data_IF_608667575997
#
_entry.id   IF_608667575997
#
_cell.length_a   1.000
_cell.length_b   1.000
_cell.length_c   1.000
_cell.angle_alpha   90.00
_cell.angle_beta   90.00
_cell.angle_gamma   90.00
#
_symmetry.space_group_name_H-M   'P 1'
#
loop_
_entity.id
_entity.type
_entity.pdbx_description
1 polymer ?
#
# COMPACT_ATOMS: atom_id res chain seq x y z
N UNK A 1 -4.54 13.44 -66.23
CA UNK A 1 -3.56 13.77 -65.48
C UNK A 1 -4.29 15.20 -64.86
N UNK A 2 -5.38 15.35 -63.61
CA UNK A 2 -4.86 15.14 -62.37
C UNK A 2 -6.12 15.02 -61.71
N UNK A 3 -6.08 13.59 -60.85
CA UNK A 3 -7.42 14.00 -60.23
C UNK A 3 -7.01 14.62 -58.86
N UNK A 4 -7.46 15.43 -58.13
CA UNK A 4 -7.41 16.15 -56.94
C UNK A 4 -8.07 15.45 -55.59
N UNK A 5 -7.03 14.67 -54.88
CA UNK A 5 -7.43 13.73 -53.92
C UNK A 5 -7.43 14.94 -52.78
N UNK A 6 -8.87 15.31 -52.37
CA UNK A 6 -9.32 16.29 -50.94
C UNK A 6 -9.10 15.62 -49.99
N UNK A 7 -7.78 15.49 -49.14
CA UNK A 7 -7.66 14.96 -48.11
C UNK A 7 -8.43 15.71 -46.96
N UNK A 8 -9.84 15.31 -46.62
CA UNK A 8 -10.27 16.60 -45.65
C UNK A 8 -9.14 15.42 -43.79
N UNK A 9 -8.63 16.30 -43.27
CA UNK A 9 -8.06 15.95 -42.01
C UNK A 9 -8.77 16.88 -41.27
N UNK A 10 -9.29 16.03 -40.85
CA UNK A 10 -10.50 15.72 -39.47
C UNK A 10 -9.45 16.33 -37.96
N UNK A 11 -8.93 17.03 -37.79
CA UNK A 11 -8.70 17.49 -36.68
C UNK A 11 -9.38 16.93 -35.47
N UNK A 12 -9.27 15.52 -34.83
CA UNK A 12 -10.29 15.59 -33.42
C UNK A 12 -8.94 16.31 -32.71
N UNK A 13 -9.45 17.73 -32.30
CA UNK A 13 -9.18 17.73 -31.45
C UNK A 13 -9.87 17.49 -29.91
N UNK A 14 -9.31 16.29 -29.76
CA UNK A 14 -9.10 15.46 -28.42
C UNK A 14 -9.17 17.14 -27.11
N UNK A 15 -10.23 17.04 -26.71
CA UNK A 15 -10.31 17.95 -25.51
C UNK A 15 -9.47 17.78 -24.58
N UNK A 16 -8.02 18.10 -24.18
CA UNK A 16 -6.97 18.04 -23.38
C UNK A 16 -7.87 18.57 -22.66
N UNK A 17 -7.99 17.33 -21.31
CA UNK A 17 -8.05 17.61 -19.79
C UNK A 17 -6.47 17.43 -19.00
N UNK A 18 -5.82 18.34 -19.72
CA UNK A 18 -5.16 18.86 -18.81
C UNK A 18 -5.39 19.54 -17.29
N UNK A 19 -5.23 19.14 -16.46
CA UNK A 19 -5.29 19.27 -15.19
C UNK A 19 -5.28 21.07 -15.10
N UNK A 20 -6.60 21.63 -14.74
CA UNK A 20 -6.57 22.97 -14.57
C UNK A 20 -5.73 23.30 -13.19
N UNK A 21 -4.45 23.71 -13.99
CA UNK A 21 -3.74 24.08 -12.62
C UNK A 21 -3.98 25.41 -11.69
N UNK A 22 -5.23 25.15 -11.26
CA UNK A 22 -5.42 26.73 -10.37
C UNK A 22 -4.26 26.72 -9.86
N UNK A 23 -3.45 28.13 -9.44
CA UNK A 23 -2.16 28.37 -9.00
C UNK A 23 -2.71 28.49 -7.42
N UNK A 24 -1.66 27.72 -6.47
CA UNK A 24 -1.23 27.23 -5.39
C UNK A 24 -2.07 26.22 -5.15
N UNK A 25 -2.80 25.30 -5.90
CA UNK A 25 -2.76 23.40 -5.77
C UNK A 25 -2.04 22.74 -5.43
N UNK A 26 -1.80 22.08 -3.98
CA UNK A 26 -0.39 21.34 -3.78
C UNK A 26 -0.75 20.02 -2.92
N UNK A 27 -0.93 19.43 -3.58
CA UNK A 27 -1.79 17.74 -3.09
C UNK A 27 -1.22 17.61 -2.17
N UNK A 28 -1.51 17.06 -1.06
CA UNK A 28 -1.54 16.57 0.17
C UNK A 28 -1.29 17.85 1.08
N UNK A 29 -0.49 19.39 0.69
CA UNK A 29 -0.11 19.99 1.58
C UNK A 29 -1.56 21.11 2.15
N UNK A 30 -2.12 21.41 1.30
CA UNK A 30 -2.99 22.90 1.35
C UNK A 30 -4.47 21.61 0.62
N UNK A 31 -4.80 20.73 0.25
CA UNK A 31 -5.50 19.84 -0.28
C UNK A 31 -5.91 18.79 -0.89
N UNK A 32 -6.43 17.81 -1.30
CA UNK A 32 -6.08 16.82 -2.40
C UNK A 32 -7.10 16.86 -3.43
N UNK A 33 -6.43 15.44 -4.31
CA UNK A 33 -7.26 14.83 -5.70
C UNK A 33 -7.80 13.84 -5.14
N UNK A 34 -8.95 14.11 -4.65
CA UNK A 34 -9.86 12.67 -4.28
C UNK A 34 -10.49 11.98 -5.65
N UNK A 35 -9.77 11.04 -5.34
CA UNK A 35 -9.96 10.19 -6.81
C UNK A 35 -11.25 9.11 -6.57
N UNK A 36 -11.82 9.16 -7.40
CA UNK A 36 -13.45 8.98 -7.82
C UNK A 36 -13.35 7.43 -8.91
N UNK A 37 -14.51 6.51 -8.93
CA UNK A 37 -14.79 5.46 -9.15
C UNK A 37 -14.65 5.62 -10.79
N UNK A 38 -14.68 6.19 -11.14
CA UNK A 38 -14.36 6.49 -13.18
C UNK A 38 -13.46 7.12 -13.52
N UNK A 39 -12.10 7.30 -12.59
CA UNK A 39 -10.93 7.71 -12.76
C UNK A 39 -10.74 8.79 -12.77
N UNK A 40 -11.58 9.27 -12.60
CA UNK A 40 -11.75 11.25 -12.71
C UNK A 40 -11.11 11.44 -11.23
N UNK A 41 -10.64 12.68 -10.82
CA UNK A 41 -10.11 13.17 -9.33
C UNK A 41 -10.83 14.54 -9.32
N UNK A 42 -11.61 14.58 -7.97
CA UNK A 42 -12.27 15.94 -7.48
C UNK A 42 -11.13 16.86 -6.84
N UNK A 43 -10.80 17.59 -6.83
CA UNK A 43 -9.78 18.88 -5.80
C UNK A 43 -10.97 18.51 -4.55
N UNK A 44 -10.13 18.75 -3.26
CA UNK A 44 -10.71 19.18 -2.14
C UNK A 44 -10.13 19.53 -1.17
N UNK A 45 -9.80 21.30 -0.53
CA UNK A 45 -9.22 21.60 0.47
C UNK A 45 -9.28 20.39 1.49
N UNK A 46 -8.29 21.40 2.71
CA UNK A 46 -8.54 20.54 3.79
C UNK A 46 -9.52 20.46 4.65
N UNK A 47 -9.78 21.40 4.36
CA UNK A 47 -11.32 21.98 5.15
C UNK A 47 -12.50 20.68 4.70
N UNK A 48 -12.96 20.98 2.93
CA UNK A 48 -14.01 20.30 3.05
C UNK A 48 -13.29 19.04 2.99
N UNK A 49 -12.39 18.04 2.69
CA UNK A 49 -12.08 16.56 3.01
C UNK A 49 -12.64 16.18 4.33
N UNK A 50 -12.09 17.30 4.93
CA UNK A 50 -12.17 16.64 6.98
C UNK A 50 -13.39 16.84 6.89
N UNK A 51 -14.31 18.04 6.81
CA UNK A 51 -15.74 17.88 6.64
C UNK A 51 -16.60 17.15 5.95
N UNK A 52 -15.93 16.20 5.00
CA UNK A 52 -16.67 14.90 4.25
C UNK A 52 -16.05 14.00 4.66
N UNK A 53 -15.12 13.58 5.31
CA UNK A 53 -15.20 12.47 6.25
C UNK A 53 -15.76 12.46 7.35
N UNK A 54 -16.16 13.60 8.19
CA UNK A 54 -16.76 13.89 9.45
C UNK A 54 -18.17 13.53 8.98
N UNK A 55 -18.92 14.29 8.42
CA UNK A 55 -20.37 13.77 7.96
C UNK A 55 -20.50 12.48 7.55
N UNK A 56 -19.87 11.77 6.48
CA UNK A 56 -19.65 10.20 6.10
C UNK A 56 -19.16 9.34 7.52
N UNK A 57 -18.34 9.96 8.41
CA UNK A 57 -18.80 9.26 10.08
C UNK A 57 -19.82 9.26 10.58
N UNK A 58 -20.46 10.53 10.70
CA UNK A 58 -21.72 10.85 11.10
C UNK A 58 -22.80 9.62 10.76
N UNK A 59 -22.56 9.78 9.64
CA UNK A 59 -24.02 9.25 8.60
C UNK A 59 -23.47 7.29 8.60
N UNK A 60 -22.67 6.51 8.94
CA UNK A 60 -22.16 5.71 9.53
C UNK A 60 -22.16 5.59 11.04
N UNK A 61 -22.40 6.18 11.96
CA UNK A 61 -22.75 5.89 13.16
C UNK A 61 -24.60 6.07 13.11
N UNK A 62 -25.05 6.66 12.67
CA UNK A 62 -26.57 6.84 12.17
C UNK A 62 -27.25 5.73 12.15
N UNK A 63 -26.42 4.90 10.64
CA UNK A 63 -27.04 3.79 9.79
C UNK A 63 -26.37 2.56 10.98
N UNK A 64 -25.54 2.63 12.11
CA UNK A 64 -24.62 1.63 13.11
C UNK A 64 -24.60 0.04 12.19
N UNK A 65 -25.53 -0.94 13.21
CA UNK A 65 -25.60 -2.21 12.95
C UNK A 65 -25.75 -2.68 11.06
N UNK A 66 -26.59 -1.82 10.34
CA UNK A 66 -26.52 -1.73 8.94
C UNK A 66 -25.37 -1.69 7.75
N UNK A 67 -24.81 -0.55 8.69
CA UNK A 67 -23.77 -0.54 7.51
C UNK A 67 -21.97 -0.99 8.34
N UNK A 68 -22.04 -2.50 8.87
CA UNK A 68 -21.20 -2.99 8.69
C UNK A 68 -19.46 -2.98 8.24
N UNK A 69 -18.81 -3.27 8.11
CA UNK A 69 -17.87 -3.12 7.92
C UNK A 69 -16.98 -4.67 8.06
N UNK A 70 -17.10 -5.62 7.07
CA UNK A 70 -17.32 -6.97 7.24
C UNK A 70 -15.72 -7.04 6.63
N UNK A 71 -15.19 -7.77 7.53
CA UNK A 71 -13.38 -8.44 6.86
C UNK A 71 -13.71 -9.47 7.09
N UNK A 72 -12.95 -10.37 6.36
CA UNK A 72 -12.62 -11.94 5.85
C UNK A 72 -11.08 -11.95 5.81
N UNK A 73 -10.76 -13.49 6.36
CA UNK A 73 -9.57 -13.71 6.36
C UNK A 73 -9.20 -15.06 5.33
N UNK A 74 -8.66 -14.92 4.29
CA UNK A 74 -8.12 -16.11 3.64
C UNK A 74 -6.94 -16.36 3.76
N UNK A 75 -6.28 -17.73 4.99
CA UNK A 75 -5.06 -18.11 4.92
C UNK A 75 -4.63 -19.20 3.59
N UNK A 76 -3.42 -18.75 3.52
CA UNK A 76 -2.76 -19.37 2.81
C UNK A 76 -1.16 -19.85 3.05
N UNK A 77 -0.76 -21.59 3.06
CA UNK A 77 0.03 -21.92 3.56
C UNK A 77 0.83 -22.67 2.39
N UNK A 78 2.35 -23.51 2.10
CA UNK A 78 2.56 -24.40 1.60
C UNK A 78 1.73 -25.46 1.53
N UNK A 79 1.23 -25.86 2.53
CA UNK A 79 0.27 -27.09 2.17
C UNK A 79 -1.30 -26.98 1.46
N UNK A 80 -1.38 -25.07 1.33
CA UNK A 80 -2.67 -24.81 0.70
C UNK A 80 -2.30 -23.39 -0.22
N UNK A 81 -1.65 -23.73 -1.07
CA UNK A 81 -0.78 -22.50 -1.44
C UNK A 81 -1.70 -21.46 -2.85
N UNK A 82 -2.92 -21.95 -3.39
CA UNK A 82 -3.43 -21.70 -4.84
C UNK A 82 -4.99 -21.59 -3.95
N UNK A 83 -5.41 -22.50 -3.25
CA UNK A 83 -7.19 -22.56 -2.37
C UNK A 83 -6.47 -21.67 -1.15
N UNK A 84 -7.02 -21.20 -0.66
CA UNK A 84 -7.33 -20.71 0.85
C UNK A 84 -8.26 -21.40 1.80
N UNK A 85 -7.76 -21.34 2.59
CA UNK A 85 -8.94 -21.59 3.92
C UNK A 85 -9.48 -20.15 4.73
N UNK A 86 -10.71 -20.09 4.83
CA UNK A 86 -11.38 -18.69 5.52
C UNK A 86 -11.44 -19.47 6.74
N UNK A 87 -10.40 -18.07 7.35
CA UNK A 87 -10.59 -18.32 8.78
C UNK A 87 -11.31 -17.05 9.33
N UNK A 88 -11.71 -17.23 10.51
CA UNK A 88 -12.19 -16.37 11.59
C UNK A 88 -11.95 -16.12 12.66
N UNK A 89 -12.41 -15.05 13.75
CA UNK A 89 -11.41 -15.33 15.29
C UNK A 89 -12.10 -16.51 16.24
N UNK A 90 -12.75 -17.11 15.59
CA UNK A 90 -13.38 -18.46 16.31
C UNK A 90 -12.21 -19.65 16.63
N UNK A 91 -11.59 -20.14 17.29
CA UNK A 91 -11.25 -21.29 17.44
C UNK A 91 -10.78 -22.59 16.32
N UNK A 92 -12.38 -22.54 16.06
CA UNK A 92 -12.61 -23.80 15.58
C UNK A 92 -11.78 -23.75 13.82
N UNK A 93 -12.22 -22.52 13.45
CA UNK A 93 -12.07 -22.20 12.25
C UNK A 93 -10.16 -22.00 11.84
N UNK A 94 -9.81 -21.83 13.32
CA UNK A 94 -8.04 -21.78 12.97
C UNK A 94 -7.61 -23.09 13.39
N UNK A 95 -7.68 -23.76 14.11
CA UNK A 95 -7.38 -25.16 14.61
C UNK A 95 -7.58 -26.15 13.57
N UNK A 96 -9.07 -26.14 12.85
CA UNK A 96 -9.43 -27.14 11.73
C UNK A 96 -8.28 -26.47 10.37
N UNK A 97 -7.35 -25.48 10.27
CA UNK A 97 -7.12 -24.84 9.07
C UNK A 97 -5.48 -25.43 9.28
N UNK A 98 -4.83 -24.87 8.20
CA UNK A 98 -3.34 -25.06 8.20
C UNK A 98 -2.28 -24.18 8.54
N UNK A 99 -2.97 -23.24 9.71
CA UNK A 99 -2.06 -22.18 10.48
C UNK A 99 -1.26 -22.86 11.50
N UNK A 100 0.14 -22.41 11.49
CA UNK A 100 1.03 -22.95 12.11
C UNK A 100 1.90 -21.93 12.63
N UNK A 101 1.42 -21.47 13.99
CA UNK A 101 2.37 -20.45 14.96
C UNK A 101 3.28 -20.55 14.81
N UNK A 102 4.52 -21.33 14.94
CA UNK A 102 5.83 -21.31 14.55
C UNK A 102 6.16 -21.38 13.20
N UNK A 103 5.22 -20.92 12.46
CA UNK A 103 6.21 -19.70 10.86
C UNK A 103 5.65 -18.65 11.00
N UNK A 104 6.48 -17.69 10.78
CA UNK A 104 6.09 -16.26 10.44
C UNK A 104 4.86 -15.96 9.71
N UNK A 105 4.61 -15.02 10.04
CA UNK A 105 2.83 -14.88 9.85
C UNK A 105 3.01 -13.32 9.17
N UNK A 106 2.30 -12.78 7.42
CA UNK A 106 2.12 -11.93 7.11
C UNK A 106 0.40 -12.48 6.54
N UNK A 107 0.02 -10.43 7.16
CA UNK A 107 -0.97 -10.19 6.80
C UNK A 107 -0.51 -9.13 5.58
N UNK A 108 -1.62 -9.25 4.46
CA UNK A 108 -1.92 -8.98 3.27
C UNK A 108 -3.23 -8.10 3.09
N UNK A 109 -2.90 -6.55 2.93
CA UNK A 109 -4.39 -5.68 3.28
C UNK A 109 -4.53 -4.60 0.85
N UNK A 110 -5.01 -5.61 0.58
CA UNK A 110 -5.54 -4.64 -0.48
C UNK A 110 -6.28 -2.99 -0.68
N UNK A 111 -5.83 -2.46 -1.36
CA UNK A 111 -6.55 -0.86 -1.38
C UNK A 111 -8.09 -1.10 -2.05
N UNK A 112 -7.82 0.32 -2.37
CA UNK A 112 -9.71 0.65 -2.99
C UNK A 112 -9.35 0.01 -4.42
N UNK A 113 -11.34 -0.34 -5.15
CA UNK A 113 -11.37 -0.70 -5.84
C UNK A 113 -10.76 -2.42 -6.16
N UNK A 114 -9.28 -2.76 -5.19
CA UNK A 114 -9.62 -4.55 -4.63
C UNK A 114 -9.93 -4.80 -4.13
N UNK A 115 -9.60 -5.79 -3.94
CA UNK A 115 -10.68 -7.51 -3.53
C UNK A 115 -9.04 -8.57 -3.32
N UNK A 116 -9.47 -9.64 -2.47
CA UNK A 116 -8.57 -10.95 -1.79
C UNK A 116 -8.30 -11.23 -2.95
N UNK A 117 -8.69 -11.33 -4.39
CA UNK A 117 -8.31 -11.54 -5.54
C UNK A 117 -7.77 -10.74 -6.42
N UNK A 118 -7.36 -9.62 -5.68
CA UNK A 118 -6.26 -8.84 -6.59
C UNK A 118 -4.48 -9.19 -6.81
N UNK A 119 -4.17 -9.19 -7.94
CA UNK A 119 -3.20 -9.59 -8.12
C UNK A 119 -1.86 -9.47 -7.72
N UNK A 120 -1.82 -8.49 -6.58
CA UNK A 120 -0.57 -7.84 -5.56
C UNK A 120 -0.91 -9.26 -4.31
N UNK A 121 -1.94 -9.41 -3.97
CA UNK A 121 -1.81 -10.22 -3.38
C UNK A 121 -1.38 -11.46 -3.26
N UNK A 122 -1.89 -12.12 -4.39
CA UNK A 122 -1.41 -13.18 -5.58
C UNK A 122 0.24 -13.35 -5.66
N UNK A 123 0.74 -12.11 -5.89
CA UNK A 123 2.36 -11.59 -6.58
C UNK A 123 3.07 -11.82 -5.09
N UNK A 124 2.39 -11.51 -4.13
CA UNK A 124 3.11 -11.47 -2.92
C UNK A 124 3.11 -12.69 -2.16
N UNK A 125 2.08 -13.49 -1.99
CA UNK A 125 1.88 -14.63 -1.14
C UNK A 125 2.78 -15.61 -1.94
N UNK A 126 3.25 -15.14 -3.32
CA UNK A 126 3.33 -16.66 -4.10
C UNK A 126 4.83 -16.26 -3.86
N UNK A 127 5.79 -14.86 -3.81
CA UNK A 127 7.09 -14.45 -3.48
C UNK A 127 7.17 -15.26 -1.68
N UNK A 128 6.73 -15.23 -0.95
CA UNK A 128 6.93 -15.54 0.12
C UNK A 128 6.81 -16.93 -0.05
N UNK A 129 6.27 -17.22 -0.19
CA UNK A 129 5.69 -18.68 0.08
C UNK A 129 7.07 -19.83 -1.31
N UNK A 130 7.49 -18.88 -1.89
CA UNK A 130 8.76 -19.62 -2.64
C UNK A 130 9.91 -19.25 -1.73
N UNK A 131 9.99 -19.01 -0.73
CA UNK A 131 11.15 -18.53 0.19
C UNK A 131 10.53 -19.57 1.22
N UNK A 132 10.10 -20.23 1.68
CA UNK A 132 9.84 -21.07 2.97
C UNK A 132 8.66 -21.49 3.60
N UNK A 133 8.32 -21.64 4.75
CA UNK A 133 6.95 -22.10 5.23
C UNK A 133 6.92 -20.61 5.83
N UNK A 134 5.65 -20.25 5.46
CA UNK A 134 4.76 -19.08 5.99
C UNK A 134 3.26 -18.99 6.39
N UNK A 135 2.74 -18.32 6.99
CA UNK A 135 1.29 -18.29 7.28
C UNK A 135 1.20 -16.91 6.41
N UNK A 136 0.26 -16.56 4.98
CA UNK A 136 -0.42 -15.63 4.43
C UNK A 136 -1.28 -15.72 4.80
N UNK A 137 -2.40 -14.41 5.34
CA UNK A 137 -3.64 -14.18 5.87
C UNK A 137 -3.84 -12.93 4.73
N UNK A 138 -4.58 -13.20 3.52
CA UNK A 138 -4.98 -11.93 2.86
C UNK A 138 -6.45 -12.12 3.26
N UNK A 139 -6.34 -10.25 3.33
CA UNK A 139 -7.59 -9.74 3.89
C UNK A 139 -8.37 -9.26 3.32
N UNK A 140 -9.70 -9.33 3.16
CA UNK A 140 -10.55 -8.57 1.99
C UNK A 140 -11.66 -7.80 3.23
N UNK A 141 -11.87 -6.87 2.58
CA UNK A 141 -12.26 -5.32 3.45
C UNK A 141 -13.57 -4.91 2.39
N UNK A 142 -14.88 -5.66 2.56
CA UNK A 142 -16.04 -5.18 1.56
C UNK A 142 -15.99 -3.78 1.28
N UNK A 143 -16.00 -2.69 2.03
CA UNK A 143 -15.51 -1.19 1.92
C UNK A 143 -15.29 -0.69 0.85
N UNK A 144 -13.93 -1.06 0.56
CA UNK A 144 -13.09 -0.73 -0.90
C UNK A 144 -13.24 -1.47 -1.86
N UNK A 145 -14.22 -1.87 -2.19
CA UNK A 145 -14.78 -2.87 -3.42
C UNK A 145 -15.58 -2.05 -4.21
N UNK A 146 -16.59 -0.94 -3.56
CA UNK A 146 -17.74 -0.53 -4.85
C UNK A 146 -18.11 0.76 -4.17
N UNK A 147 -17.44 1.22 -2.99
CA UNK A 147 -18.01 2.53 -2.43
C UNK A 147 -17.03 3.79 -3.05
N UNK A 148 -17.52 5.19 -2.84
CA UNK A 148 -16.94 6.05 -3.30
C UNK A 148 -15.59 6.18 -2.43
N UNK A 149 -14.76 6.67 -2.72
CA UNK A 149 -13.21 7.10 -1.60
C UNK A 149 -13.36 7.64 -0.37
N UNK A 150 -14.27 8.48 -0.37
CA UNK A 150 -14.46 8.79 1.19
C UNK A 150 -14.73 8.20 2.16
N UNK A 151 -15.68 7.01 1.59
CA UNK A 151 -16.52 5.91 2.57
C UNK A 151 -15.70 4.68 2.90
N UNK A 152 -14.78 4.53 1.79
CA UNK A 152 -13.60 3.62 2.42
C UNK A 152 -12.36 3.85 2.99
N UNK A 153 -11.97 5.34 2.96
CA UNK A 153 -11.12 6.14 3.98
C UNK A 153 -12.14 6.29 5.62
N UNK A 154 -12.84 6.30 6.03
CA UNK A 154 -13.92 6.29 6.82
C UNK A 154 -13.62 5.04 7.30
N UNK A 155 -13.78 3.84 6.53
CA UNK A 155 -14.03 2.55 6.85
C UNK A 155 -12.44 1.88 7.69
N UNK A 156 -11.45 2.60 6.89
CA UNK A 156 -10.24 2.26 7.39
C UNK A 156 -9.82 1.64 8.82
N UNK A 157 -10.01 3.02 9.56
CA UNK A 157 -9.49 2.75 11.33
C UNK A 157 -10.72 1.33 11.88
N UNK A 158 -11.78 1.24 11.21
CA UNK A 158 -12.79 -0.02 11.71
C UNK A 158 -11.75 -0.97 10.93
N UNK A 159 -11.72 -1.06 10.08
CA UNK A 159 -10.56 -2.40 9.30
C UNK A 159 -9.34 -2.81 10.06
N UNK A 160 -8.69 -1.63 10.25
CA UNK A 160 -7.11 -2.01 10.99
C UNK A 160 -7.67 -2.46 12.62
N UNK A 161 -8.34 -2.01 13.25
CA UNK A 161 -8.99 -2.31 14.62
C UNK A 161 -9.49 -4.04 14.75
N UNK A 162 -10.37 -4.34 13.41
CA UNK A 162 -10.82 -5.42 13.13
C UNK A 162 -9.15 -6.35 12.99
N UNK A 163 -8.78 -6.02 12.06
CA UNK A 163 -7.18 -6.96 11.76
C UNK A 163 -6.22 -7.04 13.01
N UNK A 164 -6.48 -6.00 13.81
CA UNK A 164 -5.64 -6.27 15.33
C UNK A 164 -6.67 -6.85 16.28
N UNK A 165 -7.71 -6.85 15.98
CA UNK A 165 -8.29 -7.93 17.10
C UNK A 165 -8.56 -9.44 16.24
N UNK A 166 -8.17 -9.63 15.34
CA UNK A 166 -7.49 -11.00 14.44
C UNK A 166 -6.50 -11.63 15.22
N UNK A 167 -5.31 -10.53 14.94
CA UNK A 167 -3.84 -11.00 15.14
C UNK A 167 -3.95 -11.29 17.04
N UNK A 168 -4.46 -10.34 17.77
CA UNK A 168 -4.23 -10.53 19.38
C UNK A 168 -5.24 -11.90 19.58
N UNK A 169 -5.89 -12.17 18.80
CA UNK A 169 -7.25 -13.71 18.82
C UNK A 169 -5.97 -14.88 18.57
N UNK A 170 -4.70 -14.66 17.66
CA UNK A 170 -3.89 -15.35 17.39
C UNK A 170 -2.70 -15.37 18.38
N UNK A 171 -2.25 -14.42 19.04
CA UNK A 171 -1.42 -13.95 19.73
C UNK A 171 -2.01 -15.18 21.42
N UNK A 172 -2.91 -14.72 21.61
CA UNK A 172 -3.43 -15.74 23.04
C UNK A 172 -3.84 -16.43 22.92
N UNK A 173 -4.61 -17.34 21.79
CA UNK A 173 -5.23 -18.67 21.62
C UNK A 173 -4.71 -19.22 20.79
N UNK A 174 -3.50 -19.35 20.05
CA UNK A 174 -2.79 -20.04 18.83
C UNK A 174 -1.46 -19.73 19.36
N UNK A 175 -0.97 -19.08 19.69
CA UNK A 175 0.26 -18.61 20.11
C UNK A 175 1.36 -17.94 19.02
N UNK A 176 0.94 -17.05 17.86
CA UNK A 176 1.62 -16.23 17.13
C UNK A 176 2.39 -15.37 17.62
N UNK A 177 3.36 -15.31 17.56
CA UNK A 177 4.54 -14.18 17.99
C UNK A 177 4.50 -13.16 16.95
N UNK A 178 4.13 -11.99 17.86
CA UNK A 178 4.34 -10.43 17.56
C UNK A 178 5.74 -10.31 16.90
N UNK A 179 7.01 -10.77 17.13
CA UNK A 179 8.09 -10.52 16.77
C UNK A 179 8.47 -10.97 15.32
N UNK A 180 7.75 -11.74 14.84
CA UNK A 180 7.50 -13.00 13.65
C UNK A 180 6.23 -12.29 12.60
N UNK A 181 5.55 -11.41 13.07
CA UNK A 181 4.17 -10.88 12.36
C UNK A 181 4.04 -10.18 11.62
N UNK A 182 4.29 -9.74 10.44
CA UNK A 182 4.67 -8.61 9.36
C UNK A 182 2.83 -8.29 9.03
N UNK A 183 2.51 -6.75 8.74
CA UNK A 183 1.15 -6.60 8.05
C UNK A 183 1.57 -5.54 6.26
N UNK A 184 1.56 -6.28 5.47
CA UNK A 184 1.68 -5.44 4.20
C UNK A 184 0.60 -4.85 3.64
N UNK A 185 0.50 -4.04 3.43
CA UNK A 185 -0.63 -2.93 3.11
C UNK A 185 -0.48 -2.30 1.60
N UNK A 186 -0.96 -2.15 0.63
CA UNK A 186 -1.18 -1.20 -0.52
C UNK A 186 -2.00 -0.17 -0.27
N UNK A 187 -1.93 0.99 -1.04
CA UNK A 187 -2.99 2.56 -1.15
C UNK A 187 -3.44 2.23 0.71
N UNK A 188 -5.00 2.48 0.41
CA UNK A 188 -5.54 2.80 1.26
C UNK A 188 -5.53 1.03 2.34
N UNK A 189 -4.68 0.07 1.69
CA UNK A 189 -4.53 -0.95 2.95
C UNK A 189 -3.17 -1.01 3.84
N UNK A 190 -2.47 0.16 3.17
CA UNK A 190 -1.16 0.68 3.78
C UNK A 190 -1.59 1.48 5.15
N UNK A 191 -2.66 2.18 5.07
CA UNK A 191 -3.41 3.09 6.11
C UNK A 191 -4.10 1.85 7.32
N UNK A 192 -5.30 0.98 6.52
CA UNK A 192 -5.29 -0.12 7.25
C UNK A 192 -4.01 -1.01 8.30
N UNK A 193 -3.05 -0.98 7.49
CA UNK A 193 -2.00 -1.78 8.38
C UNK A 193 -1.15 -0.79 9.48
N UNK A 194 -1.14 0.69 8.92
CA UNK A 194 -0.52 1.33 10.49
C UNK A 194 -2.28 1.06 11.44
N UNK A 195 -3.27 1.35 11.35
CA UNK A 195 -4.07 1.30 12.16
C UNK A 195 -4.17 -0.06 12.77
N UNK A 196 -4.10 -0.75 12.43
CA UNK A 196 -3.76 -2.28 12.66
C UNK A 196 -2.48 -2.20 13.70
N UNK A 197 -1.46 -1.70 13.38
CA UNK A 197 -0.11 -1.75 14.24
C UNK A 197 -0.40 -0.51 15.73
N UNK A 198 -1.09 0.51 15.06
CA UNK A 198 -1.99 1.38 16.46
C UNK A 198 -2.55 0.55 17.70
N UNK A 199 -3.48 -0.39 17.48
CA UNK A 199 -4.91 -1.35 17.86
C UNK A 199 -4.37 -2.43 18.30
N UNK A 200 -2.69 -2.55 18.44
CA UNK A 200 -2.11 -4.07 19.03
C UNK A 200 -1.77 -3.71 20.75
N UNK A 201 -2.20 -4.12 21.25
CA UNK A 201 -2.41 -4.18 22.37
C UNK A 201 -0.95 -4.95 23.58
N UNK A 202 -0.59 -5.94 22.66
CA UNK A 202 -0.19 -7.23 23.16
C UNK A 202 1.28 -6.94 23.04
N UNK A 203 1.39 -5.90 22.23
CA UNK A 203 3.14 -5.48 21.87
C UNK A 203 3.19 -5.12 20.55
N UNK A 204 4.78 -4.80 19.73
CA UNK A 204 4.75 -4.38 18.58
C UNK A 204 4.58 -5.41 17.58
N UNK A 205 3.73 -5.24 16.46
CA UNK A 205 4.44 -6.39 15.20
C UNK A 205 5.51 -5.77 14.83
N UNK A 206 6.33 -7.11 14.13
CA UNK A 206 7.92 -7.11 13.44
C UNK A 206 8.09 -5.90 12.40
N UNK A 207 7.32 -6.12 11.49
CA UNK A 207 7.04 -4.99 10.63
C UNK A 207 5.99 -4.59 10.35
N UNK A 208 5.81 -3.19 9.57
CA UNK A 208 4.93 -3.16 8.51
C UNK A 208 5.21 -2.73 7.41
N UNK A 209 4.64 -2.97 6.00
CA UNK A 209 5.26 -2.40 5.02
C UNK A 209 3.98 -1.87 4.55
N UNK A 210 4.25 -0.92 4.00
CA UNK A 210 3.45 0.59 3.30
C UNK A 210 4.02 0.48 1.77
N UNK A 211 3.44 -0.12 1.13
CA UNK A 211 3.27 -0.37 -0.71
C UNK A 211 2.51 0.64 -1.26
N UNK A 212 3.50 1.79 -1.69
CA UNK A 212 2.91 3.20 -1.83
C UNK A 212 1.67 3.70 -1.20
N UNK A 213 1.67 4.00 0.28
CA UNK A 213 0.62 4.71 0.87
C UNK A 213 -0.51 5.59 0.69
N UNK A 214 -1.71 5.72 0.62
CA UNK A 214 -2.30 6.49 -0.03
C UNK A 214 -2.50 7.48 0.34
N UNK A 215 -2.31 8.86 -0.53
CA UNK A 215 -2.42 10.47 -0.08
C UNK A 215 -3.57 10.93 0.40
N UNK A 216 -4.45 10.61 -0.47
CA UNK A 216 -5.95 11.90 -0.31
C UNK A 216 -6.40 11.10 0.75
N UNK A 217 -6.82 12.56 1.37
CA UNK A 217 -7.80 12.54 2.44
C UNK A 217 -6.77 11.98 3.83
N UNK A 218 -5.45 12.21 3.91
CA UNK A 218 -4.44 12.03 5.13
C UNK A 218 -3.55 12.95 5.10
N UNK A 219 -3.33 13.73 6.45
CA UNK A 219 -2.77 14.47 6.44
C UNK A 219 -1.11 14.74 6.79
N UNK A 220 0.43 15.04 6.36
CA UNK A 220 0.95 14.92 7.52
C UNK A 220 1.08 15.02 8.66
N UNK A 221 0.41 16.12 8.78
CA UNK A 221 0.51 16.41 10.11
C UNK A 221 -0.61 15.93 11.32
N UNK A 222 -0.94 15.00 10.69
CA UNK A 222 -1.77 13.72 11.93
C UNK A 222 -1.09 12.20 11.88
N UNK A 223 -0.04 12.14 12.05
CA UNK A 223 0.18 10.92 12.26
C UNK A 223 -0.50 9.81 13.03
N UNK A 224 -1.41 10.12 14.19
CA UNK A 224 -2.24 8.96 14.67
C UNK A 224 -3.35 8.81 13.67
N UNK A 225 -3.50 9.45 12.37
CA UNK A 225 -4.84 9.51 11.45
C UNK A 225 -4.54 8.65 10.55
N UNK A 226 -3.13 8.06 10.34
CA UNK A 226 -2.45 7.32 8.94
C UNK A 226 -1.74 6.40 9.41
N UNK A 227 -0.55 6.00 8.65
CA UNK A 227 0.54 4.90 8.73
C UNK A 227 1.66 6.02 9.24
N UNK A 228 2.28 5.74 10.36
CA UNK A 228 3.24 6.51 10.69
C UNK A 228 4.98 5.32 11.33
N UNK A 229 5.67 5.83 11.16
CA UNK A 229 6.79 5.31 11.82
C UNK A 229 6.74 4.36 13.02
N UNK A 230 6.02 4.47 13.66
CA UNK A 230 6.17 4.02 15.33
C UNK A 230 5.04 2.98 15.41
N UNK A 231 3.97 2.42 14.16
CA UNK A 231 3.17 1.62 14.47
C UNK A 231 3.74 0.15 14.52
N UNK A 232 5.11 -0.29 14.16
CA UNK A 232 5.38 -1.23 14.72
C UNK A 232 7.10 -1.23 15.05
N UNK A 233 7.78 -2.35 15.22
CA UNK A 233 8.84 -2.01 15.29
C UNK A 233 9.79 -1.60 14.53
N UNK A 234 9.57 -1.71 13.13
CA UNK A 234 9.60 -1.11 11.93
C UNK A 234 8.56 -1.01 11.02
N UNK A 235 8.88 0.17 10.61
CA UNK A 235 8.10 0.35 9.66
C UNK A 235 8.50 0.91 7.86
N UNK A 236 8.56 -0.24 6.92
CA UNK A 236 8.95 0.35 5.54
C UNK A 236 8.40 0.78 4.76
N UNK A 237 8.68 2.10 3.82
CA UNK A 237 7.15 2.93 2.73
C UNK A 237 7.82 2.73 1.62
N UNK A 238 7.59 2.16 0.63
CA UNK A 238 7.71 2.46 -0.42
C UNK A 238 7.23 3.27 -1.52
N UNK A 239 7.89 4.26 -2.09
CA UNK A 239 7.14 5.09 -2.74
C UNK A 239 7.14 5.07 -4.13
N UNK A 240 6.32 4.64 -5.01
CA UNK A 240 6.09 4.62 -6.52
C UNK A 240 5.46 5.55 -7.23
N UNK A 241 4.33 6.11 -6.72
CA UNK A 241 3.19 7.25 -7.43
C UNK A 241 3.44 8.58 -6.27
N UNK A 242 4.79 8.63 -5.48
CA UNK A 242 4.39 9.78 -4.31
C UNK A 242 4.09 11.15 -4.88
N UNK A 243 3.45 11.62 -3.87
CA UNK A 243 2.49 13.10 -4.89
C UNK A 243 1.18 13.39 -5.18
N UNK A 244 0.77 11.70 -5.88
CA UNK A 244 -0.45 11.83 -6.89
C UNK A 244 -1.02 11.52 -6.04
N UNK A 245 -0.75 9.58 -6.06
CA UNK A 245 -2.04 8.91 -5.18
C UNK A 245 -0.89 8.02 -3.62
N UNK A 246 0.11 7.96 -3.89
CA UNK A 246 0.99 7.93 -2.59
C UNK A 246 1.56 9.16 -1.76
N UNK A 247 1.75 9.06 -0.49
CA UNK A 247 2.50 9.70 -0.14
C UNK A 247 3.97 9.67 -0.31
N UNK A 248 4.65 11.27 -0.81
CA UNK A 248 5.67 11.43 -1.13
C UNK A 248 7.03 11.93 -0.02
N UNK A 249 6.39 12.01 0.93
CA UNK A 249 7.49 12.86 2.01
C UNK A 249 7.60 11.30 3.14
N UNK A 250 8.49 10.98 3.74
CA UNK A 250 8.52 9.79 4.35
C UNK A 250 7.91 9.65 5.66
N UNK A 251 6.94 8.92 5.56
CA UNK A 251 6.00 8.00 6.87
C UNK A 251 6.50 7.22 7.14
N UNK A 252 7.33 5.93 7.04
CA UNK A 252 8.03 4.91 7.49
C UNK A 252 9.32 5.63 8.26
N UNK A 253 9.96 4.55 8.24
CA UNK A 253 11.10 4.32 9.55
C UNK A 253 12.63 4.16 8.48
N UNK A 254 11.62 3.42 7.12
CA UNK A 254 12.94 3.31 6.11
C UNK A 254 11.97 3.86 4.56
N UNK A 255 12.52 4.67 3.98
CA UNK A 255 11.39 5.02 2.80
C UNK A 255 12.39 5.08 1.66
N UNK A 256 12.27 3.89 0.82
CA UNK A 256 12.51 3.77 -0.57
C UNK A 256 11.50 4.51 -1.79
N UNK A 257 12.50 5.24 -2.75
CA UNK A 257 11.69 5.48 -3.90
C UNK A 257 12.61 4.76 -4.43
N UNK A 258 11.93 3.87 -5.77
CA UNK A 258 12.10 3.97 -6.78
C UNK A 258 11.98 4.33 -7.83
N UNK A 259 12.99 4.58 -8.35
CA UNK A 259 13.06 5.13 -9.68
C UNK A 259 12.82 6.99 -9.33
N UNK A 260 12.70 7.25 -7.57
CA UNK A 260 12.95 8.54 -7.35
C UNK A 260 11.04 8.57 -7.18
N UNK A 261 10.69 7.77 -7.13
CA UNK A 261 9.63 7.60 -6.35
C UNK A 261 7.68 8.14 -6.52
N UNK A 262 8.20 8.87 -7.90
CA UNK A 262 6.49 9.66 -8.44
C UNK A 262 6.15 8.75 -9.69
N UNK A 263 7.19 8.35 -10.52
CA UNK A 263 6.25 8.04 -11.78
C UNK A 263 7.53 6.60 -12.11
N UNK A 264 6.96 5.85 -12.14
CA UNK A 264 7.97 4.10 -12.55
C UNK A 264 7.95 4.11 -14.24
N UNK A 265 9.35 3.09 -14.55
CA UNK A 265 9.74 3.45 -15.66
C UNK A 265 8.29 2.05 -16.49
N UNK A 266 8.16 2.72 -17.63
CA UNK A 266 7.30 1.45 -18.05
C UNK A 266 6.15 1.53 -18.46
N UNK A 267 5.56 2.19 -17.45
CA UNK A 267 4.01 2.83 -16.88
C UNK A 267 3.53 4.18 -18.06
N UNK A 268 4.73 4.59 -19.24
CA UNK A 268 3.76 5.26 -20.18
C UNK A 268 3.94 6.80 -19.84
N UNK A 269 2.19 6.78 -20.33
CA UNK A 269 1.71 8.51 -20.00
C UNK A 269 1.35 8.47 -18.33
N UNK A 270 0.04 7.46 -17.86
CA UNK A 270 0.28 6.74 -16.47
C UNK A 270 -0.41 8.64 -15.98
N UNK A 271 -1.77 8.62 -16.76
CA UNK A 271 -1.90 10.03 -16.12
C UNK A 271 -2.78 9.73 -14.82
N UNK A 272 -3.46 8.93 -14.59
CA UNK A 272 -4.21 8.47 -13.24
C UNK A 272 -3.41 8.39 -12.51
N UNK A 273 -1.94 7.93 -12.29
CA UNK A 273 -0.98 7.23 -11.48
C UNK A 273 -1.46 5.48 -11.42
N UNK A 274 -2.52 5.17 -11.63
CA UNK A 274 -2.45 3.88 -10.96
C UNK A 274 -1.59 3.03 -11.52
N UNK A 275 -0.97 2.60 -13.07
CA UNK A 275 0.19 1.66 -12.99
C UNK A 275 1.47 2.04 -12.24
N UNK A 276 2.07 3.24 -12.07
CA UNK A 276 3.02 3.93 -10.89
C UNK A 276 2.42 3.36 -9.82
N UNK A 277 1.13 3.43 -9.02
CA UNK A 277 1.16 2.83 -8.00
C UNK A 277 0.82 1.48 -7.56
N UNK A 278 -0.05 0.85 -8.33
CA UNK A 278 0.54 -0.73 -8.64
C UNK A 278 2.15 -1.29 -8.56
N UNK A 279 3.12 -0.15 -8.95
CA UNK A 279 4.73 -0.74 -8.71
C UNK A 279 4.72 -1.14 -7.90
N UNK A 280 4.36 -0.49 -6.74
CA UNK A 280 4.86 -1.02 -5.13
C UNK A 280 4.69 -2.53 -5.08
N UNK A 281 3.67 -3.10 -5.45
CA UNK A 281 3.47 -4.65 -4.92
C UNK A 281 4.27 -5.54 -6.00
N UNK A 282 4.40 -4.87 -7.05
CA UNK A 282 5.07 -5.35 -8.32
C UNK A 282 6.74 -5.84 -8.25
N UNK A 283 7.05 -4.54 -7.42
CA UNK A 283 8.51 -4.40 -6.95
C UNK A 283 8.42 -5.01 -5.67
N UNK A 284 7.74 -4.83 -4.39
CA UNK A 284 8.02 -5.77 -3.39
C UNK A 284 8.32 -7.20 -3.69
N UNK A 285 7.19 -7.76 -4.64
CA UNK A 285 6.89 -8.88 -4.56
C UNK A 285 8.59 -9.46 -5.45
N UNK A 286 8.78 -9.03 -6.17
CA UNK A 286 10.74 -9.39 -6.87
C UNK A 286 11.02 -9.34 -5.77
N UNK A 287 11.20 -8.31 -5.30
CA UNK A 287 12.44 -7.78 -4.05
C UNK A 287 12.30 -9.11 -3.16
N UNK A 288 11.60 -9.27 -2.22
CA UNK A 288 10.83 -10.52 -1.18
C UNK A 288 11.77 -11.73 -2.49
N UNK A 289 11.07 -12.23 -3.69
CA UNK A 289 11.40 -13.51 -4.39
C UNK A 289 12.65 -13.61 -4.91
N UNK A 290 13.12 -12.37 -4.94
CA UNK A 290 15.24 -12.38 -5.65
C UNK A 290 15.86 -11.38 -4.87
N UNK A 291 15.50 -11.17 -3.57
CA UNK A 291 16.70 -10.02 -2.72
C UNK A 291 17.82 -9.41 -3.76
N UNK A 292 17.06 -9.02 -5.10
CA UNK A 292 17.89 -7.74 -6.09
C UNK A 292 17.60 -6.61 -6.49
N UNK A 293 16.98 -5.68 -5.54
CA UNK A 293 16.68 -4.25 -5.23
C UNK A 293 17.44 -3.49 -4.26
N UNK A 294 18.70 -3.63 -4.71
CA UNK A 294 20.00 -2.52 -3.98
C UNK A 294 19.50 -0.83 -3.85
N UNK A 295 19.75 -0.20 -3.16
CA UNK A 295 19.41 0.79 -2.59
C UNK A 295 20.64 1.79 -2.43
N UNK A 296 20.89 2.93 -2.27
CA UNK A 296 22.01 3.88 -2.16
C UNK A 296 21.03 4.47 -0.96
N UNK A 297 21.61 5.06 0.06
CA UNK A 297 21.60 5.67 1.32
C UNK A 297 21.24 6.92 0.74
N UNK A 298 20.16 8.13 1.51
CA UNK A 298 20.71 9.58 0.47
C UNK A 298 20.11 10.27 2.14
N UNK A 299 20.71 11.75 1.94
CA UNK A 299 20.66 12.62 3.13
C UNK A 299 19.48 12.97 3.33
N UNK A 300 18.37 12.96 2.17
CA UNK A 300 17.20 13.49 2.56
C UNK A 300 16.23 12.37 1.53
N UNK A 301 14.27 12.77 1.51
CA UNK A 301 14.19 11.86 0.67
C UNK A 301 13.89 13.13 -0.79
N UNK A 302 14.59 14.50 -0.75
CA UNK A 302 14.85 14.90 -1.79
C UNK A 302 15.86 14.62 -2.53
N UNK A 303 16.66 14.47 -1.91
CA UNK A 303 18.15 13.46 -3.19
C UNK A 303 17.46 11.94 -3.81
N UNK A 304 16.55 11.30 -2.51
CA UNK A 304 16.07 10.22 -3.42
C UNK A 304 15.40 10.45 -4.20
N UNK A 305 14.53 11.30 -4.19
CA UNK A 305 13.53 12.10 -5.63
C UNK A 305 14.13 12.71 -6.50
N UNK A 306 15.25 13.32 -6.45
CA UNK A 306 16.11 13.82 -7.46
C UNK A 306 17.21 13.07 -8.32
N UNK A 307 17.32 11.98 -7.33
CA UNK A 307 17.85 10.52 -8.11
C UNK A 307 19.39 11.10 -7.80
N UNK A 308 19.83 12.12 -6.49
CA UNK A 308 21.11 12.58 -6.56
C UNK A 308 21.58 12.13 -5.18
N UNK A 309 21.40 10.62 -4.75
CA UNK A 309 21.88 10.09 -3.81
C UNK A 309 23.40 9.70 -3.77
N UNK A 310 23.90 9.05 -2.91
CA UNK A 310 25.44 8.64 -3.27
C UNK A 310 26.04 7.39 -4.14
N UNK A 311 27.15 7.54 -4.85
CA UNK A 311 27.56 6.70 -6.07
C UNK A 311 27.18 5.12 -6.10
N UNK A 312 27.14 4.92 -4.69
CA UNK A 312 27.26 3.18 -4.76
C UNK A 312 25.87 2.80 -3.79
N UNK A 313 26.05 1.68 -3.82
CA UNK A 313 24.71 0.55 -3.21
C UNK A 313 25.49 0.57 -1.51
N UNK A 314 23.91 0.80 -0.93
CA UNK A 314 24.38 0.70 0.74
C UNK A 314 24.31 -0.94 0.78
N UNK A 315 24.30 -1.38 1.74
CA UNK A 315 24.33 -3.05 2.52
C UNK A 315 22.99 -3.08 2.64
N UNK A 316 21.46 -2.03 2.46
CA UNK A 316 20.29 -1.94 2.55
C UNK A 316 19.85 -2.47 1.18
N UNK A 317 18.82 -3.44 1.16
CA UNK A 317 17.80 -3.84 -0.13
C UNK A 317 16.30 -3.55 0.43
N UNK A 318 15.66 -2.65 -0.97
CA UNK A 318 14.08 -2.57 -0.34
C UNK A 318 13.49 -3.91 -0.21
N UNK A 319 12.48 -3.97 1.14
CA UNK A 319 12.41 -4.77 0.77
C UNK A 319 13.01 -6.59 1.76
N UNK A 320 13.67 -5.86 1.83
CA UNK A 320 15.03 -7.26 3.02
C UNK A 320 14.32 -7.43 4.37
N UNK A 321 14.62 -9.01 4.70
CA UNK A 321 13.82 -8.84 6.21
C UNK A 321 14.83 -8.40 7.03
N UNK A 322 16.01 -8.30 6.52
CA UNK A 322 17.13 -7.90 7.72
C UNK A 322 16.56 -6.39 8.06
N UNK A 323 15.81 -5.43 6.94
CA UNK A 323 15.28 -3.92 7.20
C UNK A 323 15.01 -3.79 9.24
N UNK A 324 14.10 -4.62 9.51
CA UNK A 324 13.30 -4.55 10.49
C UNK A 324 14.27 -4.22 12.31
N UNK A 325 15.73 -4.51 11.71
CA UNK A 325 16.81 -4.62 12.88
C UNK A 325 17.75 -3.69 12.99
N UNK A 326 17.57 -2.62 11.53
CA UNK A 326 18.78 -2.07 11.14
C UNK A 326 18.82 -0.60 10.66
N UNK A 327 17.27 -0.90 9.76
CA UNK A 327 16.94 0.22 8.78
C UNK A 327 16.82 1.68 9.31
N UNK A 328 16.91 2.61 9.11
CA UNK A 328 16.67 3.88 8.94
C UNK A 328 17.35 5.29 7.86
N UNK A 329 15.87 6.02 7.64
CA UNK A 329 16.23 7.11 6.74
C UNK A 329 15.88 6.77 4.86
N UNK A 330 16.59 7.43 4.13
CA UNK A 330 15.53 7.73 2.92
C UNK A 330 16.62 7.21 2.17
N UNK A 331 16.00 6.14 1.43
CA UNK A 331 17.39 5.12 0.11
C UNK A 331 15.95 5.84 -1.36
N UNK A 332 17.14 5.87 -2.40
CA UNK A 332 17.11 5.98 -3.65
C UNK A 332 17.36 4.66 -4.25
N UNK A 333 16.33 3.80 -4.98
CA UNK A 333 16.20 2.48 -5.65
C UNK A 333 16.51 2.26 -6.92
N UNK A 334 17.22 2.22 -7.79
CA UNK A 334 17.12 2.24 -9.40
C UNK A 334 16.04 0.91 -9.47
N UNK A 335 15.31 0.87 -10.92
CA UNK A 335 14.82 -0.39 -11.30
C UNK A 335 14.57 0.14 -12.46
N UNK A 336 14.70 -1.28 -13.40
CA UNK A 336 14.78 -1.52 -14.71
C UNK A 336 12.90 -1.02 -15.07
N UNK A 337 12.83 -0.97 -16.82
CA UNK A 337 11.55 -0.64 -17.19
C UNK A 337 10.83 -2.00 -17.33
N UNK A 338 11.23 -3.08 -17.21
CA UNK A 338 10.58 -4.47 -17.44
C UNK A 338 11.32 -5.28 -16.76
N UNK A 339 10.70 -7.01 -16.22
CA UNK A 339 11.19 -7.90 -15.40
C UNK A 339 11.81 -8.25 -15.45
N UNK A 340 13.12 -8.91 -14.77
CA UNK A 340 13.07 -8.68 -14.22
C UNK A 340 13.42 -7.02 -13.39
N UNK A 341 13.15 -5.82 -12.67
CA UNK A 341 12.89 -4.61 -12.05
C UNK A 341 14.50 -4.70 -11.74
N UNK A 342 14.69 -5.12 -10.46
CA UNK A 342 15.62 -5.29 -9.56
C UNK A 342 17.17 -5.27 -10.14
N UNK A 343 17.99 -4.73 -9.91
CA UNK A 343 19.34 -4.75 -10.67
C UNK A 343 20.70 -6.01 -10.48
N UNK A 344 20.29 -6.71 -8.87
CA UNK A 344 20.92 -7.50 -8.45
C UNK A 344 21.83 -7.32 -7.20
N UNK A 345 22.39 -7.61 -7.07
CA UNK A 345 23.76 -7.89 -5.58
C UNK A 345 25.07 -6.87 -6.26
N UNK A 346 24.93 -6.32 -7.25
CA UNK A 346 26.28 -5.84 -7.48
C UNK A 346 26.86 -5.14 -6.53
#
# INVERSE_FOLDING_TARGET
MKVLHILAIVLLAAAISAFPVEEGRENGENGWYVPQVDGSFVWMTIEEGENAIAEREKQDTLEGRLNLVPVNYYLYTQKNPTTPQKITVTAETILNSNFNASNPTKFLIHGWLQSYKADMNKNIRDAWLSNGDYNIIVVDWARARLIDYISSVVAVPKVGKKIADMIECLVENHGLSLSDTEVIGHSLGAQAAGFTGKNIASGKLHAIVGLDPALPLYSYNKPNKRLNSDDATYVESIQTDGGQLGFLKPIGKGAFYPNGGKKQPGCGLDLTGACSHARSCIYYAEAVKADNFPSMRCGDYQEAVSKSCGVSYSSVKMGAVTNAYMVTGDFYVPVRSSAPYGYGSD
#
